data_IF_492627320366
#
_entry.id   IF_492627320366
#
_cell.length_a   1.000
_cell.length_b   1.000
_cell.length_c   1.000
_cell.angle_alpha   90.00
_cell.angle_beta   90.00
_cell.angle_gamma   90.00
#
_symmetry.space_group_name_H-M   'P 1'
#
loop_
_entity.id
_entity.type
_entity.pdbx_description
1 polymer ?
#
# COMPACT_ATOMS: atom_id res chain seq x y z
N UNK A 1 72.95 34.78 -13.36
CA UNK A 1 71.60 34.40 -13.85
C UNK A 1 71.05 34.00 -12.71
N UNK A 2 69.56 34.39 -12.06
CA UNK A 2 69.35 33.60 -11.17
C UNK A 2 67.48 32.92 -11.62
N UNK A 3 68.31 31.45 -11.68
CA UNK A 3 66.85 30.48 -12.10
C UNK A 3 66.08 30.55 -10.94
N UNK A 4 64.86 30.59 -11.44
CA UNK A 4 63.63 30.59 -10.19
C UNK A 4 62.76 29.28 -10.37
N UNK A 5 63.32 28.27 -9.21
CA UNK A 5 62.21 26.92 -9.24
C UNK A 5 61.05 27.53 -8.87
N UNK A 6 60.03 26.60 -9.83
CA UNK A 6 58.29 27.31 -9.66
C UNK A 6 58.27 25.82 -8.68
N UNK A 7 58.08 26.05 -7.53
CA UNK A 7 57.36 24.83 -6.86
C UNK A 7 55.92 24.37 -7.25
N UNK A 8 55.40 23.81 -7.72
CA UNK A 8 54.07 23.27 -8.30
C UNK A 8 53.51 22.46 -7.15
N UNK A 9 52.90 22.99 -6.28
CA UNK A 9 51.93 22.73 -4.74
C UNK A 9 50.52 21.87 -5.61
N UNK A 10 51.13 20.79 -5.77
CA UNK A 10 49.34 19.71 -6.03
C UNK A 10 49.06 19.58 -4.91
N UNK A 11 48.02 20.44 -4.52
CA UNK A 11 46.98 20.34 -3.45
C UNK A 11 46.10 19.33 -3.50
N UNK A 12 46.10 17.76 -3.21
CA UNK A 12 44.87 16.76 -3.05
C UNK A 12 44.02 16.94 -2.24
N UNK A 13 42.89 17.40 -2.40
CA UNK A 13 41.90 17.22 -1.36
C UNK A 13 41.13 15.30 -0.88
N UNK A 14 41.68 15.49 -0.09
CA UNK A 14 41.37 14.08 0.90
C UNK A 14 40.05 14.34 1.42
N UNK A 15 38.67 13.71 0.93
CA UNK A 15 38.05 14.10 1.30
C UNK A 15 37.47 12.73 2.00
N UNK A 16 37.67 12.12 3.71
CA UNK A 16 37.20 11.13 4.42
C UNK A 16 35.92 11.14 4.80
N UNK A 17 35.32 10.37 3.73
CA UNK A 17 33.57 10.25 4.60
C UNK A 17 33.79 10.06 5.47
N UNK A 18 33.43 10.33 6.66
CA UNK A 18 32.85 10.27 8.11
C UNK A 18 31.66 9.49 8.02
N UNK A 19 32.02 8.13 7.84
CA UNK A 19 30.51 7.50 8.10
C UNK A 19 30.07 7.67 9.93
N UNK A 20 28.64 7.58 9.94
CA UNK A 20 27.83 8.01 11.15
C UNK A 20 26.92 6.76 11.19
N UNK A 21 26.86 6.15 12.73
CA UNK A 21 26.33 4.97 13.07
C UNK A 21 24.92 5.59 13.58
N UNK A 22 23.75 4.85 13.18
CA UNK A 22 22.48 5.55 14.26
C UNK A 22 21.78 4.55 14.82
N UNK A 23 21.08 4.43 15.46
CA UNK A 23 20.12 3.49 16.03
C UNK A 23 18.73 4.14 15.62
N UNK A 24 17.62 3.46 14.99
CA UNK A 24 16.43 4.57 14.78
C UNK A 24 15.31 3.44 14.49
N UNK A 25 14.57 4.10 15.52
CA UNK A 25 13.48 3.06 15.55
C UNK A 25 12.78 2.94 14.48
N UNK A 26 11.75 1.63 14.57
CA UNK A 26 10.78 1.01 13.42
C UNK A 26 9.53 1.15 13.32
N UNK A 27 8.98 1.76 12.22
CA UNK A 27 7.34 2.11 12.84
C UNK A 27 6.92 1.60 11.42
N UNK A 28 5.64 0.90 11.89
CA UNK A 28 4.61 0.08 10.78
C UNK A 28 3.43 1.70 10.40
N UNK A 29 3.71 2.11 9.01
CA UNK A 29 2.03 3.00 8.71
C UNK A 29 1.18 1.96 7.86
N UNK A 30 0.04 2.38 7.94
CA UNK A 30 -1.01 1.39 7.21
C UNK A 30 -1.28 2.79 5.87
N UNK A 31 -0.97 2.25 4.83
CA UNK A 31 -1.20 3.11 3.39
C UNK A 31 -2.63 3.05 2.90
N UNK A 32 -3.18 1.58 3.08
CA UNK A 32 -4.62 1.97 2.55
C UNK A 32 -5.98 2.75 2.95
N UNK A 33 -5.22 3.36 4.27
CA UNK A 33 -6.09 4.86 4.22
C UNK A 33 -7.18 4.32 5.37
N UNK A 34 -7.87 3.06 5.48
CA UNK A 34 -9.45 2.22 5.98
C UNK A 34 -9.04 2.17 7.27
N UNK A 35 -7.87 1.61 7.89
CA UNK A 35 -7.64 1.81 9.48
C UNK A 35 -6.46 2.40 10.20
N UNK A 36 -6.65 2.57 10.89
CA UNK A 36 -5.92 3.55 12.21
C UNK A 36 -4.47 2.42 12.70
N UNK A 37 -3.63 2.94 12.33
CA UNK A 37 -2.58 2.46 13.14
C UNK A 37 -2.36 1.76 14.96
N UNK A 38 -3.96 2.91 15.23
CA UNK A 38 -4.29 2.79 16.88
C UNK A 38 -5.10 1.74 17.23
N UNK A 39 -5.60 1.15 15.94
CA UNK A 39 -6.66 0.08 15.81
C UNK A 39 -6.10 -1.19 15.80
N UNK A 40 -4.81 -1.14 15.39
CA UNK A 40 -3.36 -2.17 15.15
C UNK A 40 -2.82 -2.87 16.22
N UNK A 41 -3.36 -3.78 16.53
CA UNK A 41 -1.91 -4.77 17.41
C UNK A 41 -1.13 -5.09 16.95
N UNK A 42 0.32 -4.15 16.82
CA UNK A 42 1.63 -4.48 16.02
C UNK A 42 2.45 -5.03 16.51
N UNK A 43 2.95 -6.60 16.19
CA UNK A 43 4.18 -6.28 16.93
C UNK A 43 5.30 -6.60 15.91
N UNK A 44 6.95 -6.35 16.41
CA UNK A 44 7.67 -6.06 15.27
C UNK A 44 8.53 -7.53 15.93
N UNK A 45 9.02 -7.82 15.20
CA UNK A 45 10.98 -8.72 15.32
C UNK A 45 11.81 -7.88 15.58
N UNK A 46 11.71 -6.63 15.50
CA UNK A 46 13.06 -5.62 15.72
C UNK A 46 12.12 -4.66 15.78
N UNK A 47 12.42 -3.45 16.88
CA UNK A 47 11.42 -2.53 16.89
C UNK A 47 12.74 -1.61 16.64
N UNK A 48 14.15 -1.57 16.89
CA UNK A 48 15.28 -1.03 16.46
C UNK A 48 16.36 -1.19 15.70
N UNK A 49 16.83 -0.30 14.80
CA UNK A 49 17.95 -1.09 13.63
C UNK A 49 18.97 -0.15 14.26
N UNK A 50 20.65 -0.98 13.54
CA UNK A 50 21.03 0.20 13.66
C UNK A 50 21.60 0.40 12.21
N UNK A 51 21.79 1.77 11.74
CA UNK A 51 21.90 2.13 10.22
C UNK A 51 23.41 2.60 10.26
N UNK A 52 24.19 2.43 9.27
CA UNK A 52 25.34 3.20 9.19
C UNK A 52 25.14 3.72 7.58
N UNK A 53 26.17 4.64 7.33
CA UNK A 53 25.99 5.70 6.03
C UNK A 53 26.54 7.26 6.25
N UNK A 54 26.26 8.07 5.16
CA UNK A 54 26.70 9.15 5.31
C UNK A 54 26.13 10.29 6.26
N UNK A 55 26.93 11.47 7.20
CA UNK A 55 26.41 11.69 7.86
C UNK A 55 25.11 12.83 8.16
N UNK A 56 25.32 13.03 7.02
CA UNK A 56 23.78 14.13 6.30
C UNK A 56 22.39 12.90 6.04
N UNK A 57 22.41 11.70 5.61
CA UNK A 57 21.62 10.63 5.32
C UNK A 57 21.03 10.70 6.41
N UNK A 58 21.92 10.13 7.00
CA UNK A 58 22.11 9.34 8.57
C UNK A 58 21.00 10.33 10.03
N UNK A 59 21.35 11.52 9.59
CA UNK A 59 20.99 12.42 10.77
C UNK A 59 19.29 12.84 9.94
N UNK A 60 19.34 12.74 8.86
CA UNK A 60 18.04 13.01 7.94
C UNK A 60 17.19 11.60 7.99
N UNK A 61 17.37 10.65 8.68
CA UNK A 61 16.54 9.41 8.86
C UNK A 61 16.37 9.42 10.33
N UNK A 62 15.35 9.30 10.90
CA UNK A 62 14.64 9.67 12.01
C UNK A 62 14.02 8.45 12.41
N UNK A 63 12.89 7.68 11.76
CA UNK A 63 12.29 6.50 11.42
C UNK A 63 12.46 5.58 10.64
N UNK A 64 12.32 4.68 10.70
CA UNK A 64 12.28 3.60 9.63
C UNK A 64 11.01 3.17 9.27
N UNK A 65 10.06 3.37 8.21
CA UNK A 65 8.48 2.96 7.92
C UNK A 65 8.23 2.12 7.25
N UNK A 66 7.76 0.84 7.50
CA UNK A 66 7.47 -0.23 6.67
C UNK A 66 6.17 0.15 6.21
N UNK A 67 5.95 0.66 5.32
CA UNK A 67 4.32 1.16 4.31
C UNK A 67 3.57 -0.70 4.44
N UNK A 68 2.62 -0.64 4.72
CA UNK A 68 1.78 -1.83 4.82
C UNK A 68 0.65 -1.51 4.05
N UNK A 69 0.16 -1.77 3.32
CA UNK A 69 -1.22 -2.08 2.69
C UNK A 69 -2.09 -2.77 3.34
N UNK A 70 -2.98 -2.53 3.70
CA UNK A 70 -4.00 -3.10 4.71
C UNK A 70 -5.32 -3.71 3.67
N UNK A 71 -5.63 -3.12 2.25
CA UNK A 71 -6.71 -3.61 1.32
C UNK A 71 -6.27 -5.12 0.63
N UNK A 72 -4.87 -5.34 0.62
CA UNK A 72 -4.45 -6.42 0.19
C UNK A 72 -4.51 -7.89 1.11
N UNK A 73 -4.83 -7.49 2.20
CA UNK A 73 -4.85 -9.08 3.24
C UNK A 73 -6.06 -9.28 3.76
N UNK A 74 -6.66 -10.05 3.89
CA UNK A 74 -7.88 -10.75 4.42
C UNK A 74 -8.27 -10.62 5.51
N UNK A 75 -7.45 -10.37 6.31
CA UNK A 75 -7.10 -9.86 7.86
C UNK A 75 -8.15 -10.91 8.89
N UNK A 76 -7.80 -12.57 8.73
CA UNK A 76 -8.55 -13.50 9.34
C UNK A 76 -8.39 -13.60 10.93
N UNK A 77 -7.23 -12.67 11.24
CA UNK A 77 -6.39 -12.97 12.16
C UNK A 77 -5.45 -11.96 12.36
N UNK A 78 -4.00 -12.07 11.95
CA UNK A 78 -3.15 -11.52 11.75
C UNK A 78 -2.29 -11.25 10.68
N UNK A 79 -1.60 -10.55 10.21
CA UNK A 79 -0.46 -10.18 8.50
C UNK A 79 0.51 -10.59 8.92
N UNK A 80 1.17 -11.58 8.55
CA UNK A 80 2.70 -11.26 8.35
C UNK A 80 3.26 -10.37 7.44
N UNK A 81 3.80 -9.51 7.38
CA UNK A 81 4.70 -8.90 6.70
C UNK A 81 6.17 -8.66 6.58
N UNK A 82 6.67 -9.40 5.94
CA UNK A 82 8.24 -9.36 6.05
C UNK A 82 9.29 -8.61 4.87
N UNK A 83 9.66 -7.83 5.29
CA UNK A 83 10.62 -6.45 4.76
C UNK A 83 12.08 -6.91 4.80
N UNK A 84 12.79 -6.84 3.26
CA UNK A 84 13.98 -6.33 4.01
C UNK A 84 14.82 -5.26 4.45
N UNK A 85 16.00 -4.61 5.37
CA UNK A 85 16.25 -3.88 5.44
C UNK A 85 16.46 -3.04 3.98
N UNK A 86 17.60 -3.53 3.35
CA UNK A 86 17.84 -2.99 2.11
C UNK A 86 16.81 -2.59 1.55
N UNK A 87 15.44 -2.97 1.31
CA UNK A 87 14.46 -2.22 0.56
C UNK A 87 14.04 -1.15 1.38
N UNK A 88 14.09 -0.97 2.74
CA UNK A 88 13.60 0.16 3.26
C UNK A 88 14.14 1.20 3.46
N UNK A 89 15.69 0.66 3.23
CA UNK A 89 16.36 2.04 3.39
C UNK A 89 16.86 2.83 2.14
N UNK A 90 17.17 4.17 2.00
CA UNK A 90 17.54 5.09 1.15
C UNK A 90 18.76 4.52 0.34
N UNK A 91 19.68 4.67 -0.82
CA UNK A 91 20.48 4.74 -1.45
C UNK A 91 22.01 5.05 -0.88
N UNK A 92 22.34 4.41 -0.49
CA UNK A 92 24.12 4.58 0.69
C UNK A 92 23.80 4.84 1.99
N UNK A 93 22.91 3.84 2.29
CA UNK A 93 22.40 3.87 3.97
C UNK A 93 22.76 2.36 3.98
N UNK A 94 23.47 1.74 5.12
CA UNK A 94 23.34 0.01 4.99
C UNK A 94 23.24 -0.10 6.43
N UNK A 95 22.21 -1.29 6.49
CA UNK A 95 22.53 -1.73 7.90
C UNK A 95 23.99 -2.36 8.80
N UNK A 96 23.82 -1.87 10.07
CA UNK A 96 25.02 -2.62 10.54
C UNK A 96 24.69 -3.99 10.77
N UNK A 97 23.96 -4.73 10.42
CA UNK A 97 23.72 -5.99 11.59
C UNK A 97 23.81 -6.71 9.99
N UNK A 98 23.75 -6.42 8.49
CA UNK A 98 23.63 -7.09 7.63
C UNK A 98 22.16 -6.88 6.98
N UNK A 99 22.02 -7.44 5.84
CA UNK A 99 20.83 -8.07 5.47
C UNK A 99 19.87 -8.65 6.40
N UNK A 100 19.34 -8.00 7.08
CA UNK A 100 18.10 -8.10 8.68
C UNK A 100 17.49 -8.39 7.61
N UNK A 101 16.03 -9.33 7.68
CA UNK A 101 14.91 -9.07 7.80
C UNK A 101 14.27 -8.26 8.90
N UNK A 102 12.82 -7.93 8.38
CA UNK A 102 11.91 -7.34 9.44
C UNK A 102 10.53 -7.95 9.21
N UNK A 103 10.24 -8.95 10.27
CA UNK A 103 8.73 -9.25 10.19
C UNK A 103 7.75 -8.58 10.98
N UNK A 104 6.92 -7.59 11.02
CA UNK A 104 6.17 -7.03 11.14
C UNK A 104 4.70 -8.42 11.53
N UNK A 105 3.92 -8.44 12.50
CA UNK A 105 3.07 -8.68 12.57
C UNK A 105 1.79 -7.92 12.82
N UNK A 106 0.80 -7.61 12.03
CA UNK A 106 -0.28 -6.86 12.26
C UNK A 106 -1.62 -7.70 12.78
N UNK A 107 -2.37 -7.31 13.79
CA UNK A 107 -3.79 -7.64 13.95
C UNK A 107 -4.60 -6.63 14.43
N UNK A 108 -5.25 -6.37 13.78
CA UNK A 108 -7.05 -5.29 14.10
C UNK A 108 -7.92 -6.23 14.89
N UNK A 109 -7.93 -6.48 16.07
CA UNK A 109 -9.14 -7.17 16.45
C UNK A 109 -10.80 -6.85 16.06
N UNK A 110 -11.36 -7.92 16.14
CA UNK A 110 -12.94 -7.50 15.43
C UNK A 110 -12.98 -7.09 14.38
N UNK A 111 -12.39 -7.42 13.18
CA UNK A 111 -12.84 -6.94 11.61
C UNK A 111 -13.05 -8.89 11.44
N UNK A 112 -14.11 -8.43 10.37
CA UNK A 112 -15.02 -9.78 9.95
C UNK A 112 -15.03 -9.51 8.76
N UNK A 113 -15.70 -10.41 7.88
CA UNK A 113 -16.07 -10.30 6.38
C UNK A 113 -17.22 -11.03 6.22
N UNK A 114 -17.50 -9.88 5.36
CA UNK A 114 -19.12 -10.35 4.39
C UNK A 114 -19.37 -10.34 3.03
N UNK A 115 -20.11 -11.36 2.40
CA UNK A 115 -20.03 -11.55 0.96
C UNK A 115 -21.67 -10.84 0.72
N UNK A 116 -21.51 -10.06 -0.04
CA UNK A 116 -22.81 -8.79 -0.29
C UNK A 116 -22.89 -9.11 -2.23
N UNK A 117 -23.91 -9.70 -2.29
CA UNK A 117 -24.17 -9.47 -3.99
C UNK A 117 -25.33 -8.62 -4.33
N UNK A 118 -25.08 -7.90 -5.41
CA UNK A 118 -25.04 -6.56 -5.93
C UNK A 118 -25.89 -7.15 -7.76
N UNK A 119 -27.11 -7.02 -7.68
CA UNK A 119 -27.74 -7.16 -9.22
C UNK A 119 -27.33 -6.71 -10.31
N UNK A 120 -26.99 -6.96 -11.56
CA UNK A 120 -26.65 -6.04 -12.79
C UNK A 120 -27.60 -4.99 -12.73
N UNK A 121 -28.77 -4.49 -12.12
CA UNK A 121 -29.13 -3.50 -12.91
C UNK A 121 -29.15 -2.09 -11.93
N UNK A 122 -28.52 -2.56 -10.36
CA UNK A 122 -28.27 -1.91 -9.33
C UNK A 122 -26.37 -1.07 -9.41
N UNK A 123 -25.90 -1.59 -10.48
CA UNK A 123 -24.66 -1.53 -11.10
C UNK A 123 -24.39 -0.12 -11.81
N UNK A 124 -24.16 1.00 -11.35
CA UNK A 124 -24.02 2.31 -12.64
C UNK A 124 -23.23 2.56 -13.15
N UNK A 125 -23.83 2.62 -14.80
CA UNK A 125 -22.73 2.65 -15.75
C UNK A 125 -22.31 4.04 -15.97
N UNK A 126 -21.42 4.37 -15.50
CA UNK A 126 -20.87 5.84 -16.23
C UNK A 126 -20.27 5.94 -17.53
N UNK A 127 -21.33 6.69 -18.11
CA UNK A 127 -20.61 7.16 -19.63
C UNK A 127 -20.21 8.56 -19.80
N UNK A 128 -19.12 8.26 -20.66
CA UNK A 128 -18.10 9.13 -21.46
C UNK A 128 -18.80 9.06 -22.67
N UNK A 129 -18.78 10.19 -23.03
CA UNK A 129 -19.42 10.64 -24.70
C UNK A 129 -18.84 9.81 -25.50
N UNK A 130 -19.46 9.09 -26.17
CA UNK A 130 -18.97 7.86 -27.15
C UNK A 130 -19.58 6.62 -27.11
N UNK A 131 -20.07 6.23 -26.23
CA UNK A 131 -20.36 4.33 -26.29
C UNK A 131 -21.72 4.09 -25.55
N UNK A 132 -23.11 4.65 -26.58
CA UNK A 132 -24.49 4.34 -26.21
C UNK A 132 -24.54 2.69 -25.89
N UNK A 133 -24.71 2.76 -24.51
CA UNK A 133 -25.32 1.04 -24.63
C UNK A 133 -24.89 -0.06 -23.59
N UNK A 134 -23.49 0.01 -23.00
CA UNK A 134 -23.10 -0.54 -21.82
C UNK A 134 -24.27 -0.78 -20.71
N UNK A 135 -24.48 -2.07 -20.90
CA UNK A 135 -25.16 -2.61 -19.41
C UNK A 135 -24.67 -3.50 -19.07
N UNK A 136 -24.83 -3.89 -17.80
CA UNK A 136 -23.67 -5.17 -17.19
C UNK A 136 -25.06 -6.17 -17.31
N UNK A 137 -24.61 -7.76 -17.45
CA UNK A 137 -24.75 -8.85 -17.81
C UNK A 137 -25.51 -9.69 -16.23
N UNK A 138 -24.67 -9.43 -15.82
CA UNK A 138 -24.50 -10.10 -14.62
C UNK A 138 -24.24 -9.44 -13.28
N UNK A 139 -25.32 -9.91 -12.32
CA UNK A 139 -24.77 -9.31 -10.58
C UNK A 139 -23.41 -10.44 -10.21
N UNK A 140 -22.91 -9.20 -9.56
CA UNK A 140 -21.78 -9.77 -8.68
C UNK A 140 -21.79 -10.16 -7.44
N UNK A 141 -20.98 -10.99 -6.62
CA UNK A 141 -20.96 -11.35 -5.21
C UNK A 141 -19.67 -10.83 -4.70
N UNK A 142 -19.56 -9.87 -3.79
CA UNK A 142 -17.68 -9.50 -3.78
C UNK A 142 -17.73 -9.37 -1.85
N UNK A 143 -16.56 -9.97 -1.69
CA UNK A 143 -16.02 -9.89 -0.39
C UNK A 143 -15.63 -8.75 0.58
N UNK A 144 -16.31 -7.65 1.67
CA UNK A 144 -16.01 -7.12 2.14
C UNK A 144 -15.36 -7.39 3.32
N UNK A 145 -14.50 -6.41 3.70
CA UNK A 145 -13.66 -6.72 5.45
C UNK A 145 -14.12 -4.96 6.07
N UNK A 146 -14.46 -5.32 7.13
CA UNK A 146 -14.51 -3.99 8.18
C UNK A 146 -15.06 -4.83 9.40
N UNK A 147 -14.86 -3.50 10.39
CA UNK A 147 -15.28 -4.22 11.83
C UNK A 147 -16.55 -4.53 11.47
N UNK A 148 -16.52 -5.80 13.23
CA UNK A 148 -17.28 -6.37 12.92
C UNK A 148 -18.98 -5.98 12.87
N UNK A 149 -19.11 -4.89 14.14
CA UNK A 149 -20.13 -4.10 14.18
C UNK A 149 -20.79 -3.19 12.83
N UNK A 150 -19.73 -2.88 12.40
CA UNK A 150 -20.16 -1.82 10.63
C UNK A 150 -20.69 -2.85 9.42
N UNK A 151 -19.92 -4.20 9.93
CA UNK A 151 -20.01 -4.85 8.51
C UNK A 151 -21.50 -6.04 8.88
N UNK A 152 -21.88 -5.66 10.13
CA UNK A 152 -23.02 -6.73 10.99
C UNK A 152 -24.34 -5.86 10.00
N UNK A 153 -24.29 -4.48 10.30
CA UNK A 153 -25.08 -3.47 9.74
C UNK A 153 -25.18 -3.08 8.58
N UNK A 154 -23.95 -3.09 7.78
CA UNK A 154 -24.05 -2.89 6.20
C UNK A 154 -24.57 -3.61 5.29
N UNK A 155 -25.25 -3.39 4.62
CA UNK A 155 -26.35 -3.93 3.36
C UNK A 155 -26.04 -3.33 2.07
N UNK A 156 -26.44 -4.00 1.09
CA UNK A 156 -26.34 -3.76 -0.30
C UNK A 156 -26.76 -2.06 -0.43
N UNK A 157 -27.76 -1.97 0.37
CA UNK A 157 -28.29 -0.13 -0.52
C UNK A 157 -26.98 1.35 0.18
N UNK A 158 -26.11 0.42 1.14
CA UNK A 158 -25.37 1.25 1.01
C UNK A 158 -24.01 1.28 0.28
N UNK A 159 -23.92 0.66 -0.65
CA UNK A 159 -22.83 0.40 -1.01
C UNK A 159 -23.10 0.59 -2.75
N UNK A 160 -22.51 1.71 -3.31
CA UNK A 160 -22.63 2.22 -4.81
C UNK A 160 -21.70 1.21 -5.74
N UNK A 161 -22.01 0.58 -6.41
CA UNK A 161 -20.90 0.22 -7.83
C UNK A 161 -21.13 0.66 -8.76
N UNK A 162 -19.95 0.72 -9.59
CA UNK A 162 -20.41 1.81 -11.06
C UNK A 162 -19.07 1.39 -11.65
N UNK A 163 -18.97 1.01 -13.31
CA UNK A 163 -17.99 0.50 -13.57
C UNK A 163 -17.99 2.45 -14.96
N UNK A 164 -17.01 1.81 -15.14
CA UNK A 164 -16.78 2.94 -16.06
C UNK A 164 -16.29 2.67 -17.81
N UNK A 165 -17.40 2.63 -18.71
CA UNK A 165 -17.87 1.97 -19.67
C UNK A 165 -16.84 2.61 -20.60
N UNK A 166 -15.39 3.39 -20.63
CA UNK A 166 -14.81 3.92 -21.19
C UNK A 166 -12.83 2.51 -21.08
N UNK A 167 -13.18 2.26 -20.01
CA UNK A 167 -12.13 1.37 -19.08
C UNK A 167 -12.97 -0.21 -19.62
N UNK A 168 -13.53 -0.69 -20.34
CA UNK A 168 -14.35 -1.55 -20.75
C UNK A 168 -13.15 -2.68 -21.76
N UNK A 169 -12.26 -3.49 -21.29
CA UNK A 169 -11.40 -4.43 -21.93
C UNK A 169 -12.05 -5.48 -22.46
N UNK A 170 -11.48 -6.59 -23.48
CA UNK A 170 -12.17 -7.40 -24.34
C UNK A 170 -11.56 -8.52 -23.47
N UNK A 171 -11.83 -9.73 -23.05
CA UNK A 171 -10.74 -10.55 -22.50
C UNK A 171 -10.30 -11.87 -24.01
N UNK A 172 -9.82 -12.98 -23.92
CA UNK A 172 -9.08 -13.65 -24.83
C UNK A 172 -10.13 -14.22 -25.44
N UNK A 173 -11.51 -14.69 -25.17
CA UNK A 173 -12.37 -15.34 -25.98
C UNK A 173 -13.46 -14.14 -26.14
N UNK A 174 -13.29 -12.79 -26.55
CA UNK A 174 -14.02 -11.66 -27.25
C UNK A 174 -15.30 -11.30 -26.48
N UNK A 175 -15.35 -11.35 -24.68
CA UNK A 175 -16.28 -11.20 -23.94
C UNK A 175 -15.53 -9.56 -23.82
N UNK A 176 -16.95 -8.86 -23.42
CA UNK A 176 -16.51 -7.25 -22.91
C UNK A 176 -16.12 -7.54 -21.28
N UNK A 177 -15.30 -7.12 -20.50
CA UNK A 177 -15.20 -7.47 -19.08
C UNK A 177 -15.08 -6.01 -18.79
N UNK A 178 -15.60 -5.26 -17.52
CA UNK A 178 -15.15 -3.54 -16.96
C UNK A 178 -14.88 -4.29 -15.03
N UNK A 179 -13.78 -3.72 -14.57
CA UNK A 179 -13.75 -3.92 -13.14
C UNK A 179 -14.64 -2.73 -12.16
N UNK A 180 -15.24 -2.83 -11.44
CA UNK A 180 -15.95 -2.33 -10.83
C UNK A 180 -15.60 -1.44 -9.50
N UNK A 181 -15.87 0.02 -9.41
CA UNK A 181 -15.78 0.64 -8.97
C UNK A 181 -16.13 0.57 -7.37
N UNK A 182 -16.21 0.40 -6.01
CA UNK A 182 -17.29 0.33 -5.25
C UNK A 182 -16.40 1.56 -4.14
N UNK A 183 -18.03 2.22 -3.73
CA UNK A 183 -18.23 3.38 -3.42
C UNK A 183 -19.34 2.49 -1.54
N UNK A 184 -19.01 3.22 -0.48
CA UNK A 184 -19.69 3.11 0.41
C UNK A 184 -20.64 4.63 0.71
N UNK A 185 -21.40 4.55 1.35
CA UNK A 185 -22.37 5.75 1.99
C UNK A 185 -21.20 6.82 2.68
N UNK A 186 -21.30 7.58 2.85
CA UNK A 186 -20.40 8.71 4.22
C UNK A 186 -20.88 8.29 5.37
N UNK A 187 -21.60 7.66 6.16
CA UNK A 187 -21.86 6.62 7.44
C UNK A 187 -21.02 5.86 7.52
N UNK A 188 -20.07 4.89 6.54
CA UNK A 188 -19.75 4.24 6.56
C UNK A 188 -18.22 4.18 6.16
N UNK A 189 -17.74 3.95 7.78
CA UNK A 189 -15.79 4.12 7.90
C UNK A 189 -15.35 2.74 8.14
N UNK A 190 -14.25 2.58 7.77
CA UNK A 190 -13.07 1.48 8.42
C UNK A 190 -14.23 0.16 7.69
N UNK A 191 -14.27 0.50 5.97
CA UNK A 191 -14.43 -0.84 5.29
C UNK A 191 -14.27 -0.43 4.08
N UNK A 192 -13.42 -1.93 3.71
CA UNK A 192 -13.21 -2.26 2.07
C UNK A 192 -13.51 -3.02 1.43
N UNK A 193 -13.70 -3.43 0.12
CA UNK A 193 -13.64 -4.53 -0.69
C UNK A 193 -12.24 -5.28 -0.54
N UNK A 194 -12.60 -6.57 -0.57
CA UNK A 194 -11.23 -7.44 -0.69
C UNK A 194 -11.06 -7.71 -2.01
N UNK A 195 -10.21 -7.77 -2.69
CA UNK A 195 -9.79 -7.97 -4.38
C UNK A 195 -10.50 -7.13 -5.36
N UNK A 196 -9.96 -7.65 -6.57
CA UNK A 196 -10.62 -6.83 -7.95
C UNK A 196 -11.30 -7.73 -8.54
N UNK A 197 -12.87 -6.97 -8.43
CA UNK A 197 -14.20 -7.98 -9.33
C UNK A 197 -14.39 -7.25 -11.16
N UNK A 198 -14.95 -8.06 -11.45
CA UNK A 198 -14.92 -7.78 -13.28
C UNK A 198 -16.52 -8.25 -13.55
N UNK A 199 -17.26 -7.28 -14.08
CA UNK A 199 -18.15 -7.72 -14.59
C UNK A 199 -18.40 -7.94 -16.18
N UNK A 200 -19.26 -8.86 -16.97
CA UNK A 200 -19.40 -8.74 -18.15
C UNK A 200 -20.24 -8.15 -18.23
N UNK A 201 -20.39 -6.98 -19.32
CA UNK A 201 -20.69 -6.27 -20.04
C UNK A 201 -21.18 -6.27 -21.42
N UNK A 202 -22.31 -6.16 -21.99
CA UNK A 202 -23.17 -5.93 -23.18
C UNK A 202 -23.03 -4.70 -23.69
N UNK A 203 -22.93 -4.59 -24.65
CA UNK A 203 -23.52 -3.63 -25.97
C UNK A 203 -24.45 -3.79 -27.06
#
# INVERSE_FOLDING_TARGET
MNGYIKLNKNEAYVSIPVKKEKTVPVKVELTGGVFSTEDAVISLTQESVKIYGEIELIDSIEKIVIPIDERTFDFRNTIRVTKYMSSLLPAGVDNVNGDVSITAVIGIPGLTKKNIYIKAGDIAVLQLEGNPQATVKSGITFCVIGFRDVIRELDSSDITASIDAAAVSVDSEGKKTAEIVFGFSDDITGVYVYGTYEVEVKN
#
